data_IF_036658829627
#
_entry.id   IF_036658829627
#
_cell.length_a   1.000
_cell.length_b   1.000
_cell.length_c   1.000
_cell.angle_alpha   90.00
_cell.angle_beta   90.00
_cell.angle_gamma   90.00
#
_symmetry.space_group_name_H-M   'P 1'
#
loop_
_entity.id
_entity.type
_entity.pdbx_description
1 polymer ?
#
# COMPACT_ATOMS: atom_id res chain seq x y z
N UNK A 1 16.31 16.26 34.77
CA UNK A 1 17.01 14.92 34.05
C UNK A 1 16.10 14.25 32.71
N UNK A 2 15.02 14.98 32.15
CA UNK A 2 13.99 14.38 31.44
C UNK A 2 14.72 14.74 29.37
N UNK A 3 15.09 16.20 29.81
CA UNK A 3 15.33 16.96 28.49
C UNK A 3 16.60 16.37 27.50
N UNK A 4 17.64 16.15 28.05
CA UNK A 4 18.60 15.24 27.23
C UNK A 4 18.44 14.18 26.59
N UNK A 5 17.95 13.00 27.50
CA UNK A 5 17.67 11.71 27.25
C UNK A 5 16.78 12.10 25.85
N UNK A 6 15.75 12.68 25.60
CA UNK A 6 14.65 13.14 24.67
C UNK A 6 15.38 13.36 23.64
N UNK A 7 16.39 14.64 23.57
CA UNK A 7 17.06 14.76 22.22
C UNK A 7 18.19 13.94 21.98
N UNK A 8 18.45 13.35 22.65
CA UNK A 8 19.41 12.18 21.84
C UNK A 8 18.65 11.10 21.24
N UNK A 9 17.23 10.50 21.81
CA UNK A 9 16.44 9.97 21.28
C UNK A 9 15.72 10.74 19.93
N UNK A 10 15.73 12.06 19.67
CA UNK A 10 15.16 12.50 18.34
C UNK A 10 16.34 12.64 17.40
N UNK A 11 17.52 12.73 17.49
CA UNK A 11 18.68 13.04 16.49
C UNK A 11 19.10 11.51 16.27
N UNK A 12 18.97 10.84 17.39
CA UNK A 12 19.13 9.22 16.49
C UNK A 12 18.36 8.39 16.16
N UNK A 13 16.94 9.27 15.94
CA UNK A 13 15.37 8.70 14.85
C UNK A 13 15.87 9.63 13.67
N UNK A 14 16.68 10.79 13.30
CA UNK A 14 16.54 11.70 12.74
C UNK A 14 17.76 10.94 11.80
N UNK A 15 18.58 10.85 12.37
CA UNK A 15 19.63 9.98 11.83
C UNK A 15 19.42 8.36 10.95
N UNK A 16 18.69 8.02 11.66
CA UNK A 16 18.31 6.24 11.02
C UNK A 16 17.42 6.88 9.83
N UNK A 17 16.33 7.80 9.91
CA UNK A 17 15.11 8.17 9.11
C UNK A 17 16.27 8.45 7.77
N UNK A 18 16.99 9.06 8.23
CA UNK A 18 17.98 9.66 6.84
C UNK A 18 18.69 8.22 5.94
N UNK A 19 19.15 7.20 6.93
CA UNK A 19 19.53 6.47 6.64
C UNK A 19 18.47 5.59 5.64
N UNK A 20 17.46 4.78 6.26
CA UNK A 20 16.07 4.64 5.83
C UNK A 20 15.96 5.03 4.19
N UNK A 21 15.79 6.48 4.25
CA UNK A 21 15.18 7.09 3.60
C UNK A 21 16.24 7.47 2.27
N UNK A 22 17.24 7.81 2.62
CA UNK A 22 18.60 8.40 1.81
C UNK A 22 19.63 7.33 1.08
N UNK A 23 19.84 6.58 2.05
CA UNK A 23 20.41 5.40 1.88
C UNK A 23 20.41 4.18 1.63
N UNK A 24 19.49 3.06 2.14
CA UNK A 24 19.69 2.02 1.73
C UNK A 24 17.64 1.66 2.40
N UNK A 25 17.52 2.28 1.42
CA UNK A 25 15.65 1.78 1.65
C UNK A 25 15.33 0.52 1.45
N UNK A 26 16.26 -0.71 0.47
CA UNK A 26 16.15 -1.75 0.35
C UNK A 26 16.01 -2.61 1.38
N UNK A 27 16.98 -2.42 2.48
CA UNK A 27 17.12 -3.38 3.59
C UNK A 27 16.11 -3.29 4.82
N UNK A 28 14.77 -2.24 4.24
CA UNK A 28 13.73 -2.34 4.95
C UNK A 28 12.57 -2.55 4.24
N UNK A 29 12.59 -3.27 2.89
CA UNK A 29 11.80 -3.64 2.33
C UNK A 29 10.49 -1.88 1.53
N UNK A 30 11.04 -0.96 1.45
CA UNK A 30 10.84 0.46 1.04
C UNK A 30 10.85 0.86 0.08
N UNK A 31 10.02 0.78 -1.41
CA UNK A 31 10.29 1.29 -2.39
C UNK A 31 9.76 2.46 -2.26
N UNK A 32 10.31 3.75 -2.38
CA UNK A 32 10.32 4.88 -2.89
C UNK A 32 9.61 4.98 -3.93
N UNK A 33 8.27 6.19 -4.33
CA UNK A 33 7.79 6.36 -5.55
C UNK A 33 8.63 7.28 -6.60
N UNK A 34 8.76 7.59 -7.83
CA UNK A 34 9.46 8.01 -8.74
C UNK A 34 10.21 9.35 -8.67
N UNK A 35 9.11 10.12 -7.17
CA UNK A 35 9.54 11.40 -6.54
C UNK A 35 10.92 11.15 -5.55
N UNK A 36 10.67 10.13 -4.89
CA UNK A 36 11.54 9.21 -3.47
C UNK A 36 10.82 9.33 -2.15
N UNK A 37 9.34 9.66 -2.89
CA UNK A 37 8.96 9.64 -1.50
C UNK A 37 8.23 8.11 -1.10
N UNK A 38 8.42 7.91 0.47
CA UNK A 38 7.81 6.90 1.19
C UNK A 38 6.54 7.14 1.74
N UNK A 39 5.39 6.69 1.52
CA UNK A 39 4.04 6.81 2.80
C UNK A 39 4.77 6.99 3.92
N UNK A 40 3.94 7.70 5.23
CA UNK A 40 4.14 7.57 6.72
C UNK A 40 3.94 6.50 7.07
N UNK A 41 2.71 5.19 6.70
CA UNK A 41 2.26 4.37 6.63
C UNK A 41 3.52 2.95 6.75
N UNK A 42 3.95 2.88 5.87
CA UNK A 42 5.23 2.20 5.47
C UNK A 42 5.94 1.92 5.84
N UNK A 43 6.09 3.80 6.21
CA UNK A 43 7.61 3.95 7.10
C UNK A 43 7.67 3.36 8.41
N UNK A 44 6.20 3.91 9.06
CA UNK A 44 6.28 3.58 10.38
C UNK A 44 6.24 1.87 10.56
N UNK A 45 5.95 1.02 9.65
CA UNK A 45 5.64 -0.25 9.60
C UNK A 45 7.33 -1.16 9.56
N UNK A 46 8.15 -0.29 8.67
CA UNK A 46 9.30 -0.88 8.36
C UNK A 46 9.95 -0.10 10.09
N UNK A 47 9.80 0.89 10.42
CA UNK A 47 10.31 1.15 11.57
C UNK A 47 10.00 0.24 12.92
N UNK A 48 9.16 -0.14 12.78
CA UNK A 48 8.31 -0.83 14.07
C UNK A 48 8.77 -2.14 13.72
N UNK A 49 9.73 -2.78 12.85
CA UNK A 49 10.17 -3.94 12.39
C UNK A 49 12.05 -3.67 13.41
N UNK A 50 11.97 -2.25 13.28
CA UNK A 50 13.61 -2.30 13.89
C UNK A 50 13.81 -2.52 15.38
N UNK A 51 14.68 -3.01 16.04
CA UNK A 51 14.92 -3.34 17.09
C UNK A 51 15.32 -1.56 17.86
N UNK A 52 14.80 -1.51 18.62
CA UNK A 52 14.49 -0.12 19.63
C UNK A 52 13.88 0.93 19.06
N UNK A 53 13.35 0.56 17.78
CA UNK A 53 12.65 2.06 17.03
C UNK A 53 10.71 1.79 17.20
N UNK A 54 10.62 0.29 18.18
CA UNK A 54 9.20 -0.34 18.18
C UNK A 54 8.13 1.18 18.50
N UNK A 55 8.62 1.73 19.51
CA UNK A 55 7.75 2.64 20.16
C UNK A 55 7.82 4.30 19.67
N UNK A 56 7.95 4.12 18.50
CA UNK A 56 8.42 5.22 16.69
C UNK A 56 6.67 5.51 16.89
N UNK A 57 6.17 6.52 16.71
CA UNK A 57 4.96 7.32 16.29
C UNK A 57 4.97 8.16 15.74
N UNK A 58 3.83 8.54 14.47
CA UNK A 58 4.20 10.06 13.93
C UNK A 58 4.37 11.29 14.54
N UNK A 59 4.25 11.62 15.50
CA UNK A 59 4.68 12.39 16.64
C UNK A 59 6.16 12.29 16.47
N UNK A 60 6.79 11.53 16.95
CA UNK A 60 8.45 11.21 16.90
C UNK A 60 8.42 11.91 15.99
N UNK A 61 8.47 11.38 14.85
CA UNK A 61 8.72 12.01 13.42
C UNK A 61 8.54 13.81 13.20
N UNK A 62 7.25 13.85 13.64
CA UNK A 62 7.17 15.38 13.66
C UNK A 62 8.11 16.30 14.43
N UNK A 63 8.57 15.28 15.89
CA UNK A 63 9.51 16.27 16.61
C UNK A 63 10.39 16.29 15.87
N UNK A 64 11.23 15.66 14.69
CA UNK A 64 12.76 15.34 14.26
C UNK A 64 11.98 16.74 12.98
N UNK A 65 10.97 16.92 12.54
CA UNK A 65 10.67 17.84 11.50
C UNK A 65 10.18 18.98 12.27
N UNK A 66 10.43 19.19 13.28
CA UNK A 66 10.18 20.71 14.01
C UNK A 66 11.81 21.21 14.67
N UNK A 67 12.61 19.78 14.35
CA UNK A 67 13.86 20.54 14.96
C UNK A 67 14.68 20.62 14.13
N UNK A 68 16.34 20.44 14.33
CA UNK A 68 17.36 21.27 13.57
C UNK A 68 17.52 20.50 12.25
N UNK A 69 16.85 19.51 12.01
CA UNK A 69 17.28 18.22 11.09
C UNK A 69 16.19 18.69 10.33
N UNK A 70 15.40 19.43 10.28
CA UNK A 70 14.05 19.53 9.27
C UNK A 70 14.48 19.92 7.79
N UNK A 71 15.41 20.70 7.70
CA UNK A 71 16.29 20.69 6.54
C UNK A 71 16.75 19.42 5.47
N UNK A 72 16.51 18.20 6.31
CA UNK A 72 16.99 17.08 5.84
C UNK A 72 16.38 16.34 4.96
N UNK A 73 14.85 16.65 5.16
CA UNK A 73 13.50 16.41 5.04
C UNK A 73 12.47 16.85 4.60
N UNK A 74 11.93 16.59 3.45
CA UNK A 74 11.12 16.72 2.40
C UNK A 74 9.35 16.35 2.87
N UNK A 75 8.78 16.56 3.73
CA UNK A 75 7.40 16.19 4.44
C UNK A 75 5.88 16.94 3.77
N UNK A 76 5.12 15.85 3.72
CA UNK A 76 4.04 15.71 2.66
C UNK A 76 3.38 15.58 3.19
N UNK A 77 1.72 15.64 3.17
CA UNK A 77 0.73 15.71 4.39
C UNK A 77 1.04 14.11 4.27
N UNK A 78 0.94 12.91 3.59
CA UNK A 78 0.61 11.83 3.72
C UNK A 78 2.15 11.00 3.59
N UNK A 79 3.24 11.91 3.24
CA UNK A 79 4.26 10.81 2.80
C UNK A 79 5.73 11.83 3.05
N UNK A 80 7.27 11.26 2.93
CA UNK A 80 8.11 11.90 3.05
C UNK A 80 9.29 11.55 2.31
N UNK A 81 9.64 12.10 2.12
CA UNK A 81 11.15 11.52 1.66
C UNK A 81 12.63 12.66 2.08
N UNK A 82 14.08 11.89 1.72
CA UNK A 82 15.09 12.81 2.28
C UNK A 82 15.41 13.67 0.93
N UNK A 83 15.66 15.01 1.35
CA UNK A 83 16.37 15.75 0.33
C UNK A 83 17.46 15.15 -0.01
N UNK A 84 19.12 14.69 0.18
CA UNK A 84 19.76 13.79 -0.26
C UNK A 84 19.51 12.46 -0.15
N UNK A 85 19.65 11.54 -1.80
CA UNK A 85 19.83 10.04 -2.31
C UNK A 85 20.76 9.55 -2.34
N UNK A 86 20.99 8.79 -1.87
CA UNK A 86 21.81 7.74 -2.46
C UNK A 86 21.66 6.97 -2.91
N UNK A 87 20.59 6.20 -3.56
CA UNK A 87 20.54 5.14 -4.29
C UNK A 87 19.40 5.84 -5.53
N UNK A 88 19.59 5.11 -6.28
CA UNK A 88 18.73 5.20 -8.03
C UNK A 88 17.81 3.83 -8.29
N UNK A 89 16.61 4.16 -8.57
CA UNK A 89 16.00 3.67 -9.03
C UNK A 89 16.01 3.19 -10.60
N UNK A 90 16.82 2.19 -10.89
CA UNK A 90 17.43 2.38 -12.24
C UNK A 90 16.27 1.65 -13.14
N UNK A 91 15.53 2.12 -13.59
CA UNK A 91 14.45 2.06 -15.07
C UNK A 91 14.87 2.17 -16.16
N UNK A 92 15.46 1.33 -16.53
CA UNK A 92 16.81 1.33 -18.28
C UNK A 92 18.37 1.06 -17.70
N UNK A 93 18.95 1.19 -16.84
CA UNK A 93 19.96 0.51 -16.92
C UNK A 93 20.06 -0.48 -16.55
N UNK A 94 21.27 -1.24 -17.22
CA UNK A 94 22.18 -2.75 -17.56
C UNK A 94 21.49 -3.64 -16.82
N UNK A 95 20.94 -4.32 -16.91
CA UNK A 95 20.60 -5.78 -15.96
C UNK A 95 21.62 -6.32 -14.89
N UNK A 96 21.90 -5.94 -13.88
CA UNK A 96 22.79 -6.67 -13.07
C UNK A 96 21.56 -8.42 -12.78
N UNK A 97 22.09 -9.06 -13.73
CA UNK A 97 21.45 -10.61 -14.10
C UNK A 97 20.53 -10.77 -12.85
N UNK A 98 19.11 -10.60 -13.10
CA UNK A 98 18.35 -11.10 -11.64
C UNK A 98 18.51 -12.53 -11.36
N UNK A 99 18.36 -13.12 -10.17
CA UNK A 99 18.58 -14.88 -9.80
C UNK A 99 17.21 -15.65 -10.45
N UNK A 100 17.31 -16.24 -11.29
CA UNK A 100 16.36 -17.36 -11.93
C UNK A 100 15.00 -17.45 -11.46
N UNK A 101 15.09 -17.34 -9.71
CA UNK A 101 14.32 -17.25 -9.18
C UNK A 101 13.71 -16.23 -8.42
N UNK A 102 12.91 -15.22 -8.30
CA UNK A 102 12.97 -14.44 -6.88
C UNK A 102 11.27 -14.53 -6.34
N UNK A 103 11.03 -13.87 -5.18
CA UNK A 103 9.87 -14.49 -4.20
C UNK A 103 9.34 -12.84 -4.28
N UNK A 104 8.14 -12.98 -4.28
CA UNK A 104 7.33 -11.86 -3.92
C UNK A 104 5.87 -12.39 -2.63
N UNK A 105 5.64 -11.87 -1.68
CA UNK A 105 4.74 -11.64 -0.82
C UNK A 105 3.22 -11.27 -1.19
N UNK A 106 2.00 -12.08 -1.33
CA UNK A 106 0.86 -12.16 -2.03
C UNK A 106 0.20 -12.50 -0.37
N UNK A 107 -1.21 -11.41 -0.62
CA UNK A 107 -2.14 -11.75 0.69
C UNK A 107 -3.25 -12.90 0.73
N UNK A 108 -3.23 -13.45 1.60
CA UNK A 108 -3.80 -14.60 1.23
C UNK A 108 -5.08 -14.79 0.52
N UNK A 109 -5.88 -13.69 0.84
CA UNK A 109 -7.33 -13.29 -0.14
C UNK A 109 -6.75 -12.86 -1.37
N UNK A 110 -5.98 -12.45 -2.18
CA UNK A 110 -5.34 -12.32 -3.24
C UNK A 110 -4.67 -13.33 -3.83
N UNK A 111 -4.37 -14.41 -3.17
CA UNK A 111 -3.95 -15.64 -3.81
C UNK A 111 -4.47 -16.37 -4.88
N UNK A 112 -5.89 -16.63 -4.55
CA UNK A 112 -6.56 -17.19 -5.63
C UNK A 112 -6.96 -16.25 -7.06
N UNK A 113 -6.89 -15.31 -7.13
CA UNK A 113 -6.38 -14.18 -8.14
C UNK A 113 -5.40 -14.34 -8.66
N UNK A 114 -4.27 -14.25 -8.05
CA UNK A 114 -2.81 -14.15 -8.79
C UNK A 114 -2.73 -14.88 -9.67
N UNK A 115 -3.20 -16.50 -8.54
CA UNK A 115 -2.88 -17.85 -9.63
C UNK A 115 -3.77 -17.59 -11.02
N UNK A 116 -4.86 -16.89 -10.77
CA UNK A 116 -5.40 -16.84 -12.32
C UNK A 116 -5.18 -15.80 -13.19
N UNK A 117 -4.71 -14.49 -12.32
CA UNK A 117 -4.96 -13.50 -13.51
C UNK A 117 -2.89 -12.88 -13.26
N UNK A 118 -2.05 -13.17 -12.72
CA UNK A 118 -0.93 -13.03 -12.29
C UNK A 118 -0.99 -11.70 -11.42
N UNK A 119 -0.03 -11.24 -11.15
CA UNK A 119 -0.08 -9.96 -10.73
C UNK A 119 0.66 -8.87 -11.73
N UNK A 120 -0.43 -7.75 -10.81
CA UNK A 120 -0.64 -6.37 -11.58
C UNK A 120 -0.60 -5.33 -10.07
N UNK A 121 0.64 -4.52 -10.57
CA UNK A 121 0.87 -3.49 -9.81
C UNK A 121 -0.02 -2.21 -9.89
N UNK A 122 -1.02 -1.66 -8.64
CA UNK A 122 -1.60 -0.53 -9.29
C UNK A 122 -0.56 0.66 -10.11
N UNK A 123 -1.37 1.78 -10.94
CA UNK A 123 -1.12 2.39 -11.38
C UNK A 123 0.24 3.26 -10.79
N UNK A 124 1.07 3.60 -11.35
CA UNK A 124 2.94 4.72 -11.19
C UNK A 124 3.52 3.75 -9.86
N UNK A 125 3.36 1.96 -9.89
CA UNK A 125 3.92 1.50 -8.55
C UNK A 125 4.28 0.48 -9.55
N UNK A 126 5.86 0.20 -8.88
CA UNK A 126 6.21 -1.51 -9.02
C UNK A 126 5.59 -2.69 -8.26
N UNK A 127 5.92 -3.29 -8.93
CA UNK A 127 6.32 -5.33 -8.14
C UNK A 127 7.53 -5.02 -7.30
N UNK A 128 7.64 -5.66 -5.77
CA UNK A 128 8.73 -5.60 -5.54
C UNK A 128 8.80 -7.38 -5.59
N UNK A 129 9.86 -7.78 -5.55
CA UNK A 129 11.00 -8.64 -5.60
C UNK A 129 12.02 -8.61 -5.08
N UNK A 130 11.91 -9.88 -4.76
CA UNK A 130 13.61 -10.40 -3.72
C UNK A 130 13.89 -11.75 -3.92
N UNK A 131 14.86 -12.11 -3.83
CA UNK A 131 15.78 -12.80 -4.15
C UNK A 131 15.53 -13.84 -2.40
N UNK A 132 15.80 -12.79 -1.49
CA UNK A 132 15.51 -13.21 0.05
C UNK A 132 14.47 -13.72 0.17
N UNK A 133 14.09 -14.62 1.12
CA UNK A 133 12.90 -15.29 1.76
C UNK A 133 12.55 -14.64 2.81
N UNK A 134 13.24 -14.08 4.20
CA UNK A 134 12.63 -13.46 4.97
C UNK A 134 12.54 -12.17 4.74
N UNK A 135 13.38 -11.39 3.62
CA UNK A 135 12.81 -10.10 3.40
C UNK A 135 11.57 -10.19 2.86
N UNK A 136 10.95 -11.30 1.98
CA UNK A 136 9.92 -11.58 1.57
C UNK A 136 8.80 -11.55 2.11
N UNK A 137 8.88 -12.39 3.16
CA UNK A 137 7.80 -12.46 4.66
C UNK A 137 7.71 -11.48 5.23
N UNK A 138 9.06 -10.59 5.74
CA UNK A 138 8.43 -9.43 6.24
C UNK A 138 7.91 -8.48 5.82
N UNK A 139 8.31 -8.39 4.23
CA UNK A 139 7.18 -7.37 3.43
C UNK A 139 5.84 -7.67 3.46
N UNK A 140 5.99 -9.35 3.67
CA UNK A 140 4.11 -9.63 3.64
C UNK A 140 3.87 -9.21 4.65
N UNK A 141 4.20 -9.38 5.91
CA UNK A 141 3.83 -9.54 6.98
C UNK A 141 3.18 -8.02 7.42
N UNK A 142 3.50 -6.66 6.72
CA UNK A 142 2.94 -5.86 7.05
C UNK A 142 1.54 -5.44 6.45
N UNK A 143 1.33 -6.36 5.85
CA UNK A 143 -0.19 -6.78 4.88
C UNK A 143 -1.37 -7.55 5.06
N UNK A 144 -0.72 -8.63 5.57
CA UNK A 144 -0.90 -9.55 5.76
C UNK A 144 -0.68 -10.68 6.73
N UNK A 145 -0.87 -10.98 8.15
CA UNK A 145 -0.30 -11.79 8.88
C UNK A 145 -0.08 -12.97 8.42
N UNK A 146 -0.83 -13.69 7.40
CA UNK A 146 -0.13 -15.30 6.72
C UNK A 146 0.23 -14.85 4.97
N UNK A 147 1.10 -13.98 5.03
CA UNK A 147 1.27 -14.22 3.60
C UNK A 147 1.36 -15.64 2.82
N UNK A 148 1.62 -15.42 1.36
CA UNK A 148 1.51 -16.39 0.80
C UNK A 148 3.17 -15.89 0.12
N UNK A 149 4.12 -17.05 -0.11
CA UNK A 149 5.09 -16.41 -0.87
C UNK A 149 4.76 -17.08 -2.17
N UNK A 150 5.03 -16.59 -3.33
CA UNK A 150 4.89 -16.57 -4.56
C UNK A 150 6.70 -16.81 -5.43
N UNK A 151 6.95 -17.92 -5.85
CA UNK A 151 7.85 -17.81 -6.59
C UNK A 151 7.32 -17.27 -7.83
N UNK A 152 8.81 -16.84 -8.79
CA UNK A 152 8.78 -16.13 -10.06
C UNK A 152 9.77 -16.50 -10.80
N UNK A 153 9.78 -17.25 -11.62
CA UNK A 153 10.72 -17.81 -12.98
C UNK A 153 11.21 -16.39 -13.54
N UNK A 154 12.44 -15.96 -13.37
CA UNK A 154 12.86 -14.85 -14.09
C UNK A 154 12.95 -15.22 -15.73
N UNK A 155 13.65 -15.87 -16.04
CA UNK A 155 13.45 -16.32 -17.38
C UNK A 155 12.16 -16.59 -18.25
N UNK A 156 11.50 -17.26 -17.61
CA UNK A 156 10.14 -17.66 -18.15
C UNK A 156 9.18 -15.95 -18.36
N UNK A 157 10.04 -15.29 -17.59
CA UNK A 157 9.08 -14.23 -17.10
C UNK A 157 9.92 -12.83 -18.59
N UNK A 158 10.93 -12.75 -18.62
CA UNK A 158 12.31 -12.51 -19.71
C UNK A 158 11.72 -12.66 -21.09
N UNK A 159 11.36 -14.07 -21.27
CA UNK A 159 11.06 -14.37 -22.52
C UNK A 159 9.45 -13.96 -23.31
N UNK A 160 9.19 -13.18 -22.04
CA UNK A 160 7.51 -12.61 -22.40
C UNK A 160 8.10 -11.51 -22.30
N UNK A 161 9.09 -10.64 -22.39
CA UNK A 161 9.71 -9.05 -22.53
C UNK A 161 9.06 -8.58 -21.03
N UNK A 162 9.69 -9.21 -20.18
CA UNK A 162 9.28 -8.23 -18.54
C UNK A 162 10.70 -8.16 -18.24
N UNK A 163 11.25 -6.90 -18.14
CA UNK A 163 12.26 -6.29 -17.52
C UNK A 163 12.11 -6.20 -15.81
N UNK A 164 13.44 -6.75 -15.30
CA UNK A 164 13.39 -6.63 -14.23
C UNK A 164 14.35 -5.27 -13.56
N UNK A 165 14.23 -4.84 -12.67
CA UNK A 165 15.16 -3.59 -12.49
C UNK A 165 16.33 -3.91 -11.06
N UNK A 166 16.54 -4.00 -11.03
CA UNK A 166 17.50 -4.30 -9.51
C UNK A 166 17.76 -2.48 -8.54
N UNK A 167 17.47 -2.69 -7.40
CA UNK A 167 16.68 -1.72 -6.41
C UNK A 167 17.71 -2.45 -5.15
N UNK A 168 18.92 -2.10 -5.32
CA UNK A 168 19.90 -2.55 -3.80
C UNK A 168 19.63 -4.12 -3.61
N UNK A 169 19.41 -4.43 -2.77
CA UNK A 169 18.88 -5.69 -2.43
C UNK A 169 17.35 -6.51 -2.70
N UNK A 170 16.72 -5.63 -3.48
CA UNK A 170 15.16 -5.82 -4.16
C UNK A 170 15.67 -5.72 -5.54
N UNK A 171 14.22 -6.78 -6.14
CA UNK A 171 14.03 -6.20 -7.74
C UNK A 171 12.67 -5.71 -8.12
N UNK A 172 12.67 -4.70 -8.92
CA UNK A 172 11.13 -4.07 -9.18
C UNK A 172 10.94 -4.53 -10.42
N UNK A 173 9.66 -4.66 -10.79
CA UNK A 173 8.66 -4.80 -12.10
C UNK A 173 7.62 -4.37 -12.42
N UNK A 174 6.79 -4.69 -13.58
CA UNK A 174 5.83 -3.79 -14.54
C UNK A 174 4.81 -4.74 -14.06
N UNK A 175 4.90 -5.64 -14.24
CA UNK A 175 3.78 -7.07 -14.41
C UNK A 175 4.20 -8.13 -14.18
N UNK A 176 3.30 -9.28 -13.98
CA UNK A 176 3.71 -10.66 -13.93
C UNK A 176 2.86 -11.59 -14.61
N UNK A 177 2.88 -12.47 -15.40
CA UNK A 177 1.75 -12.94 -15.79
C UNK A 177 1.83 -14.28 -14.87
N UNK A 178 0.79 -14.96 -14.99
CA UNK A 178 0.23 -16.25 -13.96
C UNK A 178 1.17 -17.33 -14.23
N UNK A 179 1.60 -17.42 -15.89
CA UNK A 179 2.23 -18.24 -15.86
C UNK A 179 3.95 -18.59 -15.47
N UNK A 180 4.24 -17.33 -14.92
CA UNK A 180 5.70 -16.92 -14.41
C UNK A 180 5.33 -17.56 -13.24
N UNK A 181 4.25 -17.54 -12.69
CA UNK A 181 3.98 -17.46 -11.34
C UNK A 181 4.13 -19.06 -10.62
N UNK A 182 4.93 -19.69 -9.72
CA UNK A 182 4.66 -20.59 -8.49
C UNK A 182 4.41 -20.52 -7.46
N UNK A 183 3.22 -21.02 -6.69
CA UNK A 183 3.05 -21.11 -5.47
C UNK A 183 2.12 -22.51 -4.70
N UNK A 184 2.33 -22.33 -3.97
CA UNK A 184 1.62 -23.33 -2.83
C UNK A 184 0.09 -23.81 -3.82
N UNK A 185 -0.65 -25.16 -3.73
CA UNK A 185 -1.92 -24.76 -4.03
C UNK A 185 -2.96 -24.28 -3.19
N UNK A 186 -3.93 -23.58 -3.60
CA UNK A 186 -5.09 -22.61 -2.93
C UNK A 186 -5.64 -23.55 -2.12
N UNK A 187 -5.92 -23.34 -0.66
CA UNK A 187 -6.37 -24.04 -0.04
C UNK A 187 -8.07 -23.58 -0.53
N UNK A 188 -8.40 -24.92 0.18
CA UNK A 188 -10.07 -25.47 -0.54
C UNK A 188 -11.07 -24.39 0.27
N UNK A 189 -10.54 -23.97 1.63
CA UNK A 189 -11.38 -23.39 2.55
C UNK A 189 -11.41 -21.80 1.84
N UNK A 190 -10.48 -21.29 1.04
CA UNK A 190 -10.59 -20.07 0.78
C UNK A 190 -11.37 -20.18 -0.33
N UNK A 191 -11.22 -21.03 -1.34
CA UNK A 191 -11.95 -21.11 -2.14
C UNK A 191 -13.40 -21.17 -2.33
N UNK A 192 -13.66 -21.66 -1.06
CA UNK A 192 -15.24 -22.22 -0.23
C UNK A 192 -15.88 -20.34 -0.05
N UNK A 193 -15.13 -19.65 0.83
CA UNK A 193 -14.77 -18.41 1.06
C UNK A 193 -15.47 -17.13 0.07
N UNK A 194 -14.63 -17.38 -1.16
CA UNK A 194 -14.68 -16.34 -2.27
C UNK A 194 -15.81 -17.33 -2.92
N UNK A 195 -16.40 -18.39 -3.42
CA UNK A 195 -17.38 -18.79 -3.32
C UNK A 195 -18.77 -18.26 -2.97
N UNK A 196 -18.68 -18.10 -1.72
CA UNK A 196 -19.62 -17.61 -0.66
C UNK A 196 -20.24 -16.08 -0.82
N UNK A 197 -18.99 -15.39 -1.20
CA UNK A 197 -18.74 -14.17 -1.19
C UNK A 197 -19.33 -13.66 -2.46
N UNK A 198 -19.01 -14.38 -3.60
CA UNK A 198 -19.08 -14.07 -4.99
C UNK A 198 -20.71 -14.30 -5.27
N UNK A 199 -21.27 -15.32 -4.33
CA UNK A 199 -22.66 -15.75 -4.52
C UNK A 199 -23.61 -15.12 -3.89
N UNK A 200 -23.21 -14.46 -2.89
CA UNK A 200 -23.93 -13.19 -1.80
C UNK A 200 -23.44 -11.70 -2.35
N UNK A 201 -22.79 -11.19 -3.34
CA UNK A 201 -22.89 -10.71 -4.31
C UNK A 201 -23.70 -10.36 -5.77
N UNK A 202 -23.77 -11.74 -5.53
CA UNK A 202 -24.70 -12.24 -6.87
C UNK A 202 -26.26 -12.47 -6.58
N UNK A 203 -26.49 -11.96 -6.08
CA UNK A 203 -27.93 -12.22 -5.40
C UNK A 203 -28.44 -11.21 -6.66
N UNK A 204 -29.31 -11.50 -6.50
CA UNK A 204 -30.02 -10.82 -7.94
C UNK A 204 -30.61 -9.03 -6.95
N UNK A 205 -30.19 -8.43 -7.99
CA UNK A 205 -30.78 -6.76 -7.72
C UNK A 205 -32.69 -6.87 -7.44
N UNK A 206 -33.00 -6.43 -6.82
CA UNK A 206 -34.59 -6.48 -6.34
C UNK A 206 -35.46 -6.33 -7.80
N UNK A 207 -36.38 -7.73 -8.05
CA UNK A 207 -36.79 -7.69 -9.91
C UNK A 207 -37.41 -5.79 -9.82
N UNK A 208 -37.23 -5.35 -10.61
CA UNK A 208 -37.24 -4.30 -11.38
C UNK A 208 -39.19 -4.21 -11.79
N UNK A 209 -39.30 -3.93 -10.11
CA UNK A 209 -41.08 -4.17 -10.74
C UNK A 209 -41.76 -3.35 -11.76
N UNK A 210 -42.30 -4.32 -13.06
CA UNK A 210 -43.14 -3.63 -13.87
C UNK A 210 -44.34 -2.24 -13.56
N UNK A 211 -44.18 -1.72 -14.14
CA UNK A 211 -45.47 -0.63 -13.75
C UNK A 211 -46.92 -1.45 -13.83
N UNK A 212 -47.66 -1.62 -13.23
CA UNK A 212 -49.21 -1.99 -13.93
C UNK A 212 -49.97 -0.67 -13.85
N UNK A 213 -50.76 -1.14 -15.07
CA UNK A 213 -51.65 -0.20 -15.27
C UNK A 213 -51.89 1.14 -14.23
N UNK A 214 -52.32 2.07 -14.39
CA UNK A 214 -52.01 3.14 -13.07
C UNK A 214 -50.91 3.46 -11.85
N UNK A 215 -49.86 1.99 -11.84
CA UNK A 215 -48.77 2.61 -11.25
C UNK A 215 -47.80 3.53 -11.95
N UNK A 216 -47.41 4.95 -10.94
CA UNK A 216 -46.48 5.70 -11.49
C UNK A 216 -44.94 5.56 -10.81
N UNK A 217 -44.29 4.24 -10.99
CA UNK A 217 -43.36 4.21 -10.54
C UNK A 217 -42.30 5.62 -10.58
N UNK A 218 -41.70 6.06 -9.41
CA UNK A 218 -40.70 7.22 -9.11
C UNK A 218 -39.55 6.78 -9.38
N UNK A 219 -38.78 7.07 -11.01
CA UNK A 219 -37.60 6.83 -11.37
C UNK A 219 -36.80 8.15 -10.90
N UNK A 220 -36.06 7.72 -9.40
CA UNK A 220 -35.08 8.73 -9.62
C UNK A 220 -34.03 9.58 -10.03
N UNK A 221 -33.70 8.92 -11.08
CA UNK A 221 -32.72 9.03 -12.25
C UNK A 221 -33.27 9.72 -13.52
N UNK A 222 -34.59 9.92 -13.54
CA UNK A 222 -36.13 11.14 -14.07
C UNK A 222 -35.90 12.45 -13.67
N UNK A 223 -35.86 12.75 -12.00
CA UNK A 223 -35.72 13.75 -11.31
C UNK A 223 -35.22 14.76 -12.39
N UNK A 224 -36.00 15.66 -12.24
CA UNK A 224 -35.51 17.52 -12.76
C UNK A 224 -34.87 17.83 -12.20
N UNK A 225 -34.66 18.33 -11.31
CA UNK A 225 -33.74 18.37 -9.87
C UNK A 225 -32.84 17.83 -9.77
N UNK A 226 -31.31 18.27 -10.37
CA UNK A 226 -30.47 17.90 -10.76
C UNK A 226 -30.06 17.81 -9.27
N UNK A 227 -30.22 18.59 -7.59
CA UNK A 227 -29.39 18.48 -6.86
C UNK A 227 -29.92 17.32 -6.11
N UNK A 228 -30.84 16.16 -6.32
CA UNK A 228 -31.53 15.56 -5.74
C UNK A 228 -31.27 13.94 -6.41
N UNK A 229 -30.36 14.22 -7.47
CA UNK A 229 -29.82 12.83 -7.63
C UNK A 229 -28.84 12.09 -6.64
N UNK A 230 -29.21 10.69 -6.80
CA UNK A 230 -28.40 9.94 -5.62
C UNK A 230 -26.84 10.28 -5.31
N UNK A 231 -25.80 11.13 -6.43
CA UNK A 231 -24.72 11.05 -5.50
C UNK A 231 -24.25 12.89 -5.78
N UNK A 232 -25.37 13.65 -5.22
CA UNK A 232 -25.13 14.87 -4.28
C UNK A 232 -25.33 15.07 -3.03
N UNK A 233 -24.04 14.67 -2.45
CA UNK A 233 -23.86 15.32 -1.24
C UNK A 233 -24.62 16.69 -0.58
N UNK A 234 -26.08 16.49 -0.11
CA UNK A 234 -26.72 17.42 0.83
C UNK A 234 -25.65 18.30 1.39
N UNK A 235 -25.40 19.66 1.40
CA UNK A 235 -25.18 20.52 2.05
C UNK A 235 -25.26 20.37 3.62
N UNK A 236 -24.85 20.05 4.41
CA UNK A 236 -25.32 19.85 5.61
C UNK A 236 -26.17 21.47 6.30
N UNK A 237 -26.86 21.45 6.31
CA UNK A 237 -28.05 22.48 7.52
C UNK A 237 -27.42 22.72 8.41
N UNK A 238 -28.02 24.47 8.37
CA UNK A 238 -27.31 25.11 9.25
C UNK A 238 -27.66 24.63 10.94
N UNK A 239 -28.43 23.65 11.23
CA UNK A 239 -29.27 23.49 12.13
C UNK A 239 -28.55 22.03 12.99
N UNK A 240 -27.80 21.37 11.85
CA UNK A 240 -26.70 20.81 12.05
C UNK A 240 -24.73 20.80 12.52
N UNK A 241 -24.90 22.04 11.86
CA UNK A 241 -23.46 22.67 12.43
C UNK A 241 -24.03 23.16 13.56
N UNK A 242 -24.60 23.42 14.13
CA UNK A 242 -25.58 24.18 15.42
C UNK A 242 -25.03 23.33 16.58
N UNK A 243 -25.70 22.34 16.33
CA UNK A 243 -25.53 20.92 16.68
C UNK A 243 -23.95 20.04 16.99
N UNK A 244 -23.34 20.24 16.26
CA UNK A 244 -21.96 19.88 16.34
C UNK A 244 -21.61 20.82 17.49
N UNK A 245 -21.50 22.51 17.37
CA UNK A 245 -20.58 23.30 18.60
C UNK A 245 -21.56 23.18 19.48
N UNK A 246 -22.54 22.42 19.73
CA UNK A 246 -23.26 22.35 21.17
C UNK A 246 -22.08 21.10 21.96
N UNK A 247 -21.84 19.68 21.17
CA UNK A 247 -21.23 18.55 21.45
C UNK A 247 -20.13 19.04 21.72
N UNK A 248 -19.31 19.67 21.22
CA UNK A 248 -18.20 20.45 21.63
C UNK A 248 -18.11 21.11 22.87
N UNK A 249 -18.65 22.27 23.71
CA UNK A 249 -18.49 22.35 24.78
C UNK A 249 -19.00 21.26 25.73
N UNK A 250 -19.03 20.63 25.50
CA UNK A 250 -19.02 19.60 26.57
C UNK A 250 -17.99 18.15 26.85
N UNK A 251 -17.15 19.02 26.77
CA UNK A 251 -16.03 18.04 26.76
C UNK A 251 -14.23 19.01 27.32
#
# INVERSE_FOLDING_TARGET
MGTRNHQFKVERLSRFLVYMLGHRPDEFGLVPDAEGYVTYRELLQALHEEPGWRYVRRSHINEVLMGKDRALFQPEDRRIRTVDRRWRMAPGGAPEDPPGILLTPVRQKAHPVVVEKGLWPPEGRFLVLTPDRDMALRIGKRRDRKPVLMEISVPAAEKRGISFHAFGCLYLCSRIPAECITGPPVSRDILERRAAEKAATAAPSPPVRKPEPGTFTMDASRDPDRLRRSKGKKRKGWKEASRKIRKGKRR
#
